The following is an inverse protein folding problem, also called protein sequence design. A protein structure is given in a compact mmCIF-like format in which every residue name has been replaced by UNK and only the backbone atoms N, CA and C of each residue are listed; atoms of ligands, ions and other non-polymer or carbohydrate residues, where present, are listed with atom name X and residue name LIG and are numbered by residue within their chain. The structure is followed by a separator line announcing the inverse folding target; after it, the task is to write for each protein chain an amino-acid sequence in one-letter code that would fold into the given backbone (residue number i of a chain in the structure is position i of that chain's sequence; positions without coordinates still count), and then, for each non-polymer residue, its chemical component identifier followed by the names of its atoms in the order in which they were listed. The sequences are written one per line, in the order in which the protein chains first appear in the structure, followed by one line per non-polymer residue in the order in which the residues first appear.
data_IF_362675501617
#
_entry.id   IF_362675501617
#
_cell.length_a   1.000
_cell.length_b   1.000
_cell.length_c   1.000
_cell.angle_alpha   90.00
_cell.angle_beta   90.00
_cell.angle_gamma   90.00
#
_symmetry.space_group_name_H-M   'P 1'
#
loop_
_entity.id
_entity.type
_entity.pdbx_description
1 polymer ?
#
# COMPACT_ATOMS: atom_id res chain seq x y z
N UNK A 1 17.81 -15.07 -20.80
CA UNK A 1 17.63 -14.45 -20.01
C UNK A 1 16.33 -13.81 -19.98
N UNK A 2 15.29 -14.34 -18.60
CA UNK A 2 14.08 -14.00 -18.37
C UNK A 2 13.84 -12.14 -18.75
N UNK A 3 12.57 -11.87 -19.58
CA UNK A 3 12.36 -10.78 -19.76
C UNK A 3 11.50 -10.27 -18.48
N UNK A 4 12.54 -9.33 -17.67
CA UNK A 4 12.17 -8.82 -16.49
C UNK A 4 11.03 -7.54 -16.52
N UNK A 5 9.82 -8.07 -15.95
CA UNK A 5 9.37 -6.97 -16.25
C UNK A 5 9.21 -5.80 -15.55
N UNK A 6 9.26 -4.39 -16.61
CA UNK A 6 9.89 -2.76 -16.18
C UNK A 6 8.54 -2.59 -16.18
N UNK A 7 8.05 -2.24 -15.13
CA UNK A 7 6.98 -1.18 -14.94
C UNK A 7 7.69 0.45 -14.61
N UNK A 8 7.36 1.24 -16.15
CA UNK A 8 8.47 2.40 -15.81
C UNK A 8 9.70 2.48 -15.90
N UNK A 9 10.50 1.67 -16.46
CA UNK A 9 11.86 0.94 -16.19
C UNK A 9 12.49 0.42 -14.89
N UNK A 10 11.72 0.54 -14.04
CA UNK A 10 11.72 0.03 -12.55
C UNK A 10 10.83 -1.70 -11.93
N UNK A 11 11.84 -2.60 -11.42
CA UNK A 11 11.32 -3.78 -11.11
C UNK A 11 9.91 -3.04 -10.14
N UNK A 12 8.68 -4.32 -10.40
CA UNK A 12 7.52 -4.03 -9.71
C UNK A 12 7.98 -4.65 -8.10
N UNK A 13 9.09 -5.14 -7.34
CA UNK A 13 8.96 -4.94 -5.94
C UNK A 13 9.73 -3.56 -5.44
N UNK A 14 10.79 -2.84 -6.30
CA UNK A 14 11.01 -1.50 -6.35
C UNK A 14 9.73 -0.59 -6.20
N UNK A 15 8.93 -0.71 -7.25
CA UNK A 15 8.04 0.39 -6.77
C UNK A 15 6.83 0.17 -5.80
N UNK A 16 6.41 -1.02 -5.44
CA UNK A 16 5.97 -1.87 -4.37
C UNK A 16 6.66 -0.68 -2.89
N UNK A 17 8.25 -1.19 -2.97
CA UNK A 17 8.75 -0.39 -2.08
C UNK A 17 8.44 1.10 -1.90
N UNK A 18 8.93 1.80 -2.84
CA UNK A 18 8.77 3.29 -2.94
C UNK A 18 7.43 4.18 -2.83
N UNK A 19 6.64 3.04 -2.65
CA UNK A 19 4.80 3.54 -3.12
C UNK A 19 4.67 2.85 -1.15
N UNK A 20 5.09 1.95 -0.67
CA UNK A 20 5.17 1.35 0.51
C UNK A 20 5.59 2.41 1.53
N UNK A 21 6.95 2.54 1.32
CA UNK A 21 7.83 3.95 1.79
C UNK A 21 6.89 5.04 2.18
N UNK A 22 6.84 5.63 0.61
CA UNK A 22 5.74 6.78 1.05
C UNK A 22 4.85 7.08 1.71
N UNK A 23 3.75 5.74 2.26
CA UNK A 23 2.46 5.38 2.73
C UNK A 23 2.83 5.55 4.37
N UNK A 24 4.23 4.78 4.61
CA UNK A 24 4.25 4.74 5.67
C UNK A 24 4.99 6.13 6.35
N UNK A 25 5.28 7.35 5.55
CA UNK A 25 5.91 8.48 5.58
C UNK A 25 4.76 9.18 5.49
N UNK A 26 4.06 9.13 5.18
CA UNK A 26 2.63 9.58 5.40
C UNK A 26 1.90 9.55 6.40
N UNK A 27 1.37 7.67 6.85
CA UNK A 27 0.75 7.54 8.15
C UNK A 27 1.24 8.14 9.59
N UNK A 28 2.81 8.16 9.42
CA UNK A 28 3.06 9.10 10.58
C UNK A 28 3.34 10.19 10.42
N UNK A 29 3.21 11.40 9.17
CA UNK A 29 2.88 12.68 9.27
C UNK A 29 1.69 12.87 9.85
N UNK A 30 0.30 12.06 9.45
CA UNK A 30 -0.87 12.13 9.39
C UNK A 30 -1.16 12.02 10.63
N UNK A 31 -0.14 11.25 11.43
CA UNK A 31 -0.20 10.85 12.91
C UNK A 31 -0.30 12.29 13.81
N UNK A 32 1.15 12.76 13.33
CA UNK A 32 1.65 13.92 14.18
C UNK A 32 1.20 15.35 13.87
N UNK A 33 0.38 15.70 12.54
CA UNK A 33 -0.53 16.46 12.28
C UNK A 33 -1.87 16.68 13.09
N UNK A 34 -2.34 15.49 12.97
CA UNK A 34 -3.76 15.60 13.83
C UNK A 34 -3.75 15.88 14.94
N UNK A 35 -4.24 17.44 15.24
CA UNK A 35 -4.27 18.03 16.50
C UNK A 35 -5.92 17.58 16.97
N UNK A 36 -6.72 16.59 16.38
CA UNK A 36 -8.55 16.82 16.72
C UNK A 36 -8.04 16.23 18.41
N UNK A 37 -9.27 16.41 19.34
CA UNK A 37 -9.80 15.85 20.59
C UNK A 37 -11.12 15.25 19.97
N UNK A 38 -11.11 14.00 19.52
CA UNK A 38 -9.99 13.29 20.20
C UNK A 38 -9.10 12.46 19.17
N UNK A 39 -7.75 11.98 19.55
CA UNK A 39 -6.83 11.61 18.75
C UNK A 39 -7.47 10.70 17.64
N UNK A 40 -7.52 10.46 16.44
CA UNK A 40 -8.61 9.39 15.56
C UNK A 40 -7.23 8.53 15.18
N UNK A 41 -6.98 7.26 16.15
CA UNK A 41 -6.11 6.23 15.80
C UNK A 41 -6.24 5.37 14.21
N UNK A 42 -7.45 6.01 13.38
CA UNK A 42 -7.42 5.72 12.21
C UNK A 42 -6.28 6.71 11.50
N UNK A 43 -5.68 7.35 11.62
CA UNK A 43 -4.75 8.42 10.81
C UNK A 43 -3.37 7.61 11.10
N UNK A 44 -3.35 6.53 11.62
CA UNK A 44 -2.10 5.44 11.62
C UNK A 44 -1.55 4.21 11.28
N UNK A 45 -3.19 4.21 10.39
CA UNK A 45 -3.83 2.29 10.12
C UNK A 45 -2.72 2.90 8.17
N UNK A 46 -1.94 3.67 7.81
CA UNK A 46 -1.79 3.77 6.77
C UNK A 46 -0.25 3.26 7.11
N UNK A 47 0.66 4.12 8.18
CA UNK A 47 1.92 3.39 8.55
C UNK A 47 1.59 1.79 8.90
N UNK A 48 0.77 1.62 9.58
CA UNK A 48 0.39 0.00 10.22
C UNK A 48 0.82 -0.88 8.81
N UNK A 49 0.00 -0.72 7.91
CA UNK A 49 -0.41 -1.22 7.34
C UNK A 49 0.93 -1.64 6.13
N UNK A 50 1.79 -0.18 5.72
CA UNK A 50 2.27 -0.04 5.27
C UNK A 50 3.75 -0.38 5.10
N UNK A 51 4.23 -0.97 6.61
CA UNK A 51 5.25 -1.60 7.24
C UNK A 51 5.64 -2.59 7.09
N UNK A 52 4.88 -3.72 7.27
CA UNK A 52 4.45 -5.19 6.57
C UNK A 52 4.46 -5.03 5.00
N UNK A 53 4.32 -4.36 4.30
CA UNK A 53 4.36 -4.41 3.10
C UNK A 53 5.62 -3.97 2.14
N UNK A 54 5.74 -2.91 3.28
CA UNK A 54 7.79 -2.46 2.74
C UNK A 54 8.25 -3.58 2.77
N UNK A 55 8.26 -4.05 4.60
CA UNK A 55 8.99 -5.40 4.57
C UNK A 55 9.03 -6.54 3.16
N UNK A 56 7.35 -6.62 2.97
CA UNK A 56 7.74 -7.80 1.99
C UNK A 56 8.07 -7.35 0.44
N UNK A 57 8.05 -6.07 0.21
CA UNK A 57 8.49 -5.57 -1.43
C UNK A 57 9.94 -5.94 -1.14
N UNK A 58 10.78 -5.44 0.33
CA UNK A 58 12.25 -5.58 0.08
C UNK A 58 12.53 -7.18 0.49
N UNK A 59 11.83 -7.70 0.78
CA UNK A 59 12.19 -9.48 0.61
C UNK A 59 11.78 -9.74 -0.96
N UNK A 60 10.92 -9.46 -1.56
CA UNK A 60 10.67 -9.64 -2.99
C UNK A 60 11.90 -8.55 -3.61
N UNK A 61 12.46 -7.86 -3.15
CA UNK A 61 13.76 -7.48 -4.02
C UNK A 61 15.11 -8.10 -3.93
N UNK A 62 15.17 -8.92 -2.54
CA UNK A 62 16.36 -9.10 -1.98
C UNK A 62 15.96 -10.89 -2.39
N UNK A 63 15.05 -11.54 -2.66
CA UNK A 63 15.13 -12.97 -2.88
C UNK A 63 14.19 -13.15 -4.11
N UNK A 64 15.01 -13.49 -5.35
CA UNK A 64 13.96 -13.59 -6.71
C UNK A 64 13.43 -14.89 -6.73
N UNK A 65 14.16 -15.77 -6.10
CA UNK A 65 13.71 -17.48 -6.04
C UNK A 65 12.59 -17.52 -5.46
N UNK A 66 11.65 -16.59 -4.56
CA UNK A 66 10.83 -17.01 -3.74
C UNK A 66 9.86 -15.65 -3.99
N UNK A 67 10.18 -14.89 -5.21
CA UNK A 67 9.22 -13.19 -5.23
C UNK A 67 8.04 -13.80 -5.64
N UNK A 68 7.76 -14.77 -6.27
CA UNK A 68 6.14 -14.84 -6.45
C UNK A 68 5.15 -15.00 -5.16
N UNK A 69 6.20 -15.67 -4.19
CA UNK A 69 5.23 -16.10 -2.69
C UNK A 69 5.47 -14.81 -1.62
N UNK A 70 6.45 -13.93 -2.24
CA UNK A 70 6.00 -13.18 -1.36
C UNK A 70 5.25 -11.85 -2.07
N UNK A 71 5.40 -11.45 -3.53
CA UNK A 71 4.31 -11.30 -4.25
C UNK A 71 2.74 -11.20 -4.11
N UNK A 72 2.28 -12.32 -3.53
CA UNK A 72 1.08 -13.03 -2.91
C UNK A 72 1.11 -12.71 -1.79
N UNK A 73 1.53 -13.02 -0.93
CA UNK A 73 1.75 -12.18 0.43
C UNK A 73 1.17 -10.81 0.79
N UNK A 74 2.24 -9.90 -0.44
CA UNK A 74 2.08 -8.53 -0.61
C UNK A 74 0.66 -7.92 -1.36
N UNK A 75 -0.12 -9.14 -1.78
CA UNK A 75 -1.56 -8.81 -2.71
C UNK A 75 -2.30 -9.11 -1.83
N UNK A 76 -2.47 -10.10 -0.90
CA UNK A 76 -3.24 -10.41 0.82
C UNK A 76 -3.43 -9.02 1.10
N UNK A 77 -2.32 -8.64 1.88
CA UNK A 77 -2.24 -7.08 2.30
C UNK A 77 -2.53 -5.87 1.65
N UNK A 78 -2.55 -5.72 0.40
CA UNK A 78 -2.75 -4.75 -0.52
C UNK A 78 -4.57 -4.97 -0.35
N UNK A 79 -5.11 -6.02 -0.18
CA UNK A 79 -6.80 -6.43 -0.51
C UNK A 79 -6.83 -5.88 0.94
N UNK A 80 -6.37 -6.35 1.71
CA UNK A 80 -6.42 -5.37 3.45
C UNK A 80 -6.64 -4.46 3.33
N UNK A 81 -5.35 -3.89 2.81
CA UNK A 81 -5.83 -2.33 2.90
C UNK A 81 -6.77 -1.41 1.99
N UNK A 82 -7.03 -2.19 0.45
CA UNK A 82 -8.20 -1.88 0.35
C UNK A 82 -9.92 -1.54 0.85
N UNK A 83 -9.49 -2.70 1.53
CA UNK A 83 -11.07 -2.97 2.51
C UNK A 83 -10.86 -1.86 3.22
N UNK A 84 -10.06 -1.65 3.96
CA UNK A 84 -9.48 -0.70 5.11
C UNK A 84 -10.01 0.91 4.48
N UNK A 85 -9.15 0.67 3.47
CA UNK A 85 -9.56 2.14 2.87
C UNK A 85 -11.03 2.34 2.03
N UNK A 86 -12.07 1.47 1.92
CA UNK A 86 -13.33 1.54 1.55
C UNK A 86 -13.99 1.87 2.87
N UNK A 87 -13.81 1.92 3.84
CA UNK A 87 -14.39 2.60 5.16
C UNK A 87 -14.76 3.56 4.93
N UNK A 88 -13.98 4.55 3.65
CA UNK A 88 -14.02 5.65 3.17
C UNK A 88 -15.80 6.16 2.93
N UNK A 89 -16.29 4.74 2.38
CA UNK A 89 -17.83 5.15 1.80
C UNK A 89 -18.97 5.06 3.00
N UNK A 90 -18.67 4.13 3.66
CA UNK A 90 -19.56 4.17 4.68
C UNK A 90 -19.36 5.13 5.75
N UNK A 91 -18.09 5.34 6.09
CA UNK A 91 -18.26 6.50 7.09
C UNK A 91 -17.73 7.90 7.20
N UNK A 92 -17.79 8.54 6.00
CA UNK A 92 -17.29 9.48 5.28
C UNK A 92 -17.83 10.67 6.47
N UNK A 93 -19.07 10.69 6.85
CA UNK A 93 -20.00 12.31 7.67
C UNK A 93 -18.91 12.24 9.23
N UNK A 94 -18.25 11.06 9.89
CA UNK A 94 -17.85 11.40 11.16
C UNK A 94 -16.05 11.18 10.87
N UNK A 95 -15.64 11.28 9.61
CA UNK A 95 -14.19 11.49 9.41
C UNK A 95 -13.80 13.28 9.18
N UNK A 96 -12.93 13.73 10.16
CA UNK A 96 -11.73 14.38 10.36
C UNK A 96 -10.71 14.35 8.81
N UNK A 97 -10.87 15.45 7.95
CA UNK A 97 -10.40 15.47 6.70
C UNK A 97 -8.97 15.01 6.49
N UNK A 98 -8.20 15.17 7.54
CA UNK A 98 -6.50 14.07 7.40
C UNK A 98 -7.27 12.44 7.26
N UNK A 99 -7.88 11.89 8.19
CA UNK A 99 -8.35 10.49 8.25
C UNK A 99 -9.16 10.40 6.67
N UNK A 100 -9.73 11.28 6.37
CA UNK A 100 -10.78 10.60 4.95
C UNK A 100 -9.31 10.68 3.97
N UNK A 101 -8.25 11.57 4.09
CA UNK A 101 -7.11 11.37 2.95
C UNK A 101 -6.39 10.16 3.08
N UNK A 102 -5.73 9.42 4.35
CA UNK A 102 -5.39 8.59 5.12
C UNK A 102 -5.79 7.42 4.08
N UNK A 103 -7.39 7.33 4.05
CA UNK A 103 -8.40 6.37 3.74
C UNK A 103 -8.14 6.29 1.99
N UNK A 104 -8.15 7.31 1.68
CA UNK A 104 -7.86 7.35 -0.05
C UNK A 104 -6.51 6.57 -0.43
N UNK A 105 -5.49 7.48 0.35
CA UNK A 105 -4.15 7.31 -0.06
C UNK A 105 -4.01 5.23 0.14
N UNK A 106 -4.67 4.84 0.96
CA UNK A 106 -5.11 3.29 1.17
C UNK A 106 -5.70 2.70 -0.05
N UNK A 107 -6.40 3.20 -0.42
CA UNK A 107 -7.38 2.79 -1.50
C UNK A 107 -7.22 3.06 -2.72
N UNK A 108 -6.11 3.87 -2.90
CA UNK A 108 -5.33 4.70 -4.31
C UNK A 108 -3.83 3.08 -4.42
N UNK A 109 -3.59 3.35 -3.33
CA UNK A 109 -2.52 2.34 -3.08
C UNK A 109 -2.04 0.74 -3.38
N UNK A 110 -3.80 0.45 -2.43
CA UNK A 110 -3.78 -0.80 -2.74
C UNK A 110 -4.60 -1.12 -3.93
N UNK A 111 -5.44 -0.19 -4.55
CA UNK A 111 -5.16 -0.48 -6.28
C UNK A 111 -4.48 -0.79 -7.29
N UNK A 112 -3.27 0.12 -6.87
CA UNK A 112 -2.77 0.41 -8.06
C UNK A 112 -1.16 -1.02 -7.77
N UNK A 113 -1.32 -1.65 -6.68
CA UNK A 113 -0.62 -2.99 -6.25
C UNK A 113 -1.48 -4.07 -6.71
N UNK A 114 -2.77 -4.24 -6.98
CA UNK A 114 -3.51 -5.12 -7.34
C UNK A 114 -3.36 -4.67 -8.60
N UNK A 115 -3.87 -3.67 -9.45
CA UNK A 115 -3.55 -3.64 -10.84
C UNK A 115 -2.45 -4.21 -11.09
N UNK A 116 -1.31 -3.64 -10.72
CA UNK A 116 -0.13 -4.04 -11.14
C UNK A 116 0.36 -5.80 -11.04
N UNK A 117 -0.74 -6.30 -10.68
CA UNK A 117 -0.71 -7.59 -10.28
C UNK A 117 -1.80 -8.66 -11.59
N UNK A 118 -2.70 -7.67 -11.81
CA UNK A 118 -3.82 -7.52 -12.76
C UNK A 118 -3.47 -9.00 -13.88
N UNK A 119 -4.26 -10.16 -14.14
CA UNK A 119 -3.92 -11.00 -15.18
C UNK A 119 -3.81 -10.42 -16.56
N UNK A 120 -4.07 -9.12 -16.85
CA UNK A 120 -4.44 -8.70 -18.37
C UNK A 120 -2.88 -8.67 -18.85
N UNK A 121 -1.42 -8.53 -18.16
CA UNK A 121 -0.55 -8.04 -18.30
C UNK A 121 0.91 -9.55 -17.91
N UNK A 122 0.63 -10.63 -17.79
CA UNK A 122 1.22 -11.88 -17.73
C UNK A 122 1.18 -12.65 -18.70
N UNK A 123 0.57 -12.41 -19.62
CA UNK A 123 0.60 -13.41 -20.94
C UNK A 123 1.90 -13.31 -22.30
N UNK A 124 2.81 -12.28 -21.76
CA UNK A 124 3.98 -12.11 -22.50
C UNK A 124 5.33 -12.19 -21.90
#
# INVERSE_FOLDING_TARGET
MSDEFKFLGMTVPRFAIISSGLLVVWGIFSYMTQSADPPSITAAIPALFGLPMLGLGIMADRDEKNLRHYMHAAMVFALLMAIGGARVITGYSEMSTLALISHLLLLVIGSDIHFCRSPIIQTC
#
